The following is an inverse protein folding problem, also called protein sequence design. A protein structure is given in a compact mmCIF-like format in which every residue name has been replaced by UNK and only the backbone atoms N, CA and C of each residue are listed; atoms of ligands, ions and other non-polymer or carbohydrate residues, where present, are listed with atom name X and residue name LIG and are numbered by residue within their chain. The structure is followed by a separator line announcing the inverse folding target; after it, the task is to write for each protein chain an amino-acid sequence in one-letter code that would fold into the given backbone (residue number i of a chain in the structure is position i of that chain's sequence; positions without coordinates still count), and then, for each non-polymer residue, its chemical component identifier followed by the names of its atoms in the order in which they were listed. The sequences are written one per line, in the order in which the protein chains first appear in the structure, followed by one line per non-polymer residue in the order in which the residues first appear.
data_IF_003116252602
#
_entry.id   IF_003116252602
#
_cell.length_a   1.000
_cell.length_b   1.000
_cell.length_c   1.000
_cell.angle_alpha   90.00
_cell.angle_beta   90.00
_cell.angle_gamma   90.00
#
_symmetry.space_group_name_H-M   'P 1'
#
loop_
_entity.id
_entity.type
_entity.pdbx_description
1 polymer ?
#
# COMPACT_ATOMS: atom_id res chain seq x y z
N UNK A 1 5.23 -11.32 -34.40
CA UNK A 1 6.39 -11.57 -33.18
C UNK A 1 5.67 -10.87 -31.95
N UNK A 2 4.64 -10.39 -32.32
CA UNK A 2 3.69 -9.37 -31.16
C UNK A 2 2.86 -10.59 -30.65
N UNK A 3 2.43 -11.26 -31.07
CA UNK A 3 1.11 -11.84 -30.72
C UNK A 3 1.85 -13.30 -29.60
N UNK A 4 2.64 -13.43 -30.04
CA UNK A 4 3.55 -14.32 -29.19
C UNK A 4 3.76 -13.83 -27.31
N UNK A 5 3.69 -12.53 -27.52
CA UNK A 5 4.46 -11.76 -26.46
C UNK A 5 3.07 -11.53 -25.43
N UNK A 6 1.63 -11.28 -26.26
CA UNK A 6 0.79 -10.82 -25.49
C UNK A 6 0.14 -12.03 -24.34
N UNK A 7 0.41 -13.63 -25.56
CA UNK A 7 -0.46 -14.36 -24.80
C UNK A 7 0.81 -15.18 -24.26
N UNK A 8 1.61 -14.43 -24.32
CA UNK A 8 3.37 -15.34 -22.42
C UNK A 8 2.11 -14.49 -21.76
N UNK A 9 2.62 -13.36 -21.58
CA UNK A 9 2.04 -12.35 -20.91
C UNK A 9 0.49 -12.41 -20.13
N UNK A 10 -0.11 -12.53 -20.42
CA UNK A 10 -1.67 -13.20 -20.00
C UNK A 10 -1.79 -14.29 -19.74
N UNK A 11 -0.81 -15.82 -20.39
CA UNK A 11 -1.53 -16.94 -20.24
C UNK A 11 -0.20 -17.01 -18.95
N UNK A 12 0.49 -16.26 -18.32
CA UNK A 12 1.46 -16.24 -16.81
C UNK A 12 0.91 -14.83 -15.64
N UNK A 13 -0.07 -14.46 -16.34
CA UNK A 13 -0.78 -13.35 -15.40
C UNK A 13 -2.12 -13.58 -15.64
N UNK A 14 -3.09 -13.89 -14.63
CA UNK A 14 -4.35 -14.01 -14.51
C UNK A 14 -4.61 -12.42 -13.36
N UNK A 15 -6.07 -11.85 -13.57
CA UNK A 15 -6.48 -11.04 -12.55
C UNK A 15 -6.79 -11.73 -11.18
N UNK A 16 -6.26 -11.97 -10.07
CA UNK A 16 -6.45 -12.10 -8.70
C UNK A 16 -7.40 -13.38 -8.37
N UNK A 17 -7.51 -14.53 -9.05
CA UNK A 17 -8.48 -15.33 -9.21
C UNK A 17 -7.60 -16.67 -8.74
N UNK A 18 -6.25 -16.44 -8.04
CA UNK A 18 -5.94 -17.93 -8.15
C UNK A 18 -5.49 -18.04 -6.23
N UNK A 19 -6.02 -17.46 -5.33
CA UNK A 19 -5.88 -18.02 -3.86
C UNK A 19 -7.43 -17.74 -3.01
N UNK A 20 -7.29 -18.37 -1.87
CA UNK A 20 -8.55 -18.53 -1.61
C UNK A 20 -9.71 -17.38 -1.49
N UNK A 21 -10.55 -17.30 -2.32
CA UNK A 21 -11.66 -16.38 -2.82
C UNK A 21 -12.34 -15.14 -1.45
N UNK A 22 -11.87 -16.08 -0.04
CA UNK A 22 -12.48 -15.23 0.71
C UNK A 22 -11.52 -13.97 0.97
N UNK A 23 -10.55 -14.45 1.80
CA UNK A 23 -9.40 -13.58 2.34
C UNK A 23 -9.01 -12.63 1.51
N UNK A 24 -8.78 -12.42 0.13
CA UNK A 24 -8.30 -11.82 -0.38
C UNK A 24 -9.52 -10.09 -0.56
N UNK A 25 -10.97 -10.87 -0.80
CA UNK A 25 -12.00 -10.25 -1.31
C UNK A 25 -11.63 -9.01 0.62
N UNK A 26 -11.80 -9.73 2.04
CA UNK A 26 -11.68 -9.13 2.95
C UNK A 26 -10.68 -8.45 3.04
N UNK A 27 -9.81 -8.44 2.60
CA UNK A 27 -8.15 -7.18 2.57
C UNK A 27 -8.82 -6.07 1.73
N UNK A 28 -9.69 -6.32 0.07
CA UNK A 28 -10.30 -5.04 -0.20
C UNK A 28 -10.97 -4.56 0.37
N UNK A 29 -11.74 -5.04 1.12
CA UNK A 29 -13.09 -4.85 1.76
C UNK A 29 -11.66 -3.84 3.01
N UNK A 30 -11.04 -4.04 3.71
CA UNK A 30 -10.74 -3.44 4.56
C UNK A 30 -9.90 -1.94 3.85
N UNK A 31 -9.10 -2.15 2.86
CA UNK A 31 -8.03 -0.93 2.12
C UNK A 31 -9.48 -0.40 1.92
N UNK A 32 -10.47 -0.67 1.04
CA UNK A 32 -11.78 0.25 0.48
C UNK A 32 -12.47 1.03 2.18
N UNK A 33 -12.60 0.34 3.39
CA UNK A 33 -13.28 1.21 4.38
C UNK A 33 -12.24 2.39 5.32
N UNK A 34 -10.78 1.67 5.26
CA UNK A 34 -10.17 2.51 5.64
C UNK A 34 -10.02 4.10 4.34
N UNK A 35 -9.78 3.33 3.32
CA UNK A 35 -10.19 4.87 2.53
C UNK A 35 -11.09 5.45 2.38
N UNK A 36 -12.58 5.29 2.90
CA UNK A 36 -13.74 5.75 3.03
C UNK A 36 -13.65 6.75 4.22
N UNK A 37 -13.50 5.64 5.60
CA UNK A 37 -13.14 6.35 6.86
C UNK A 37 -11.83 7.78 6.58
N UNK A 38 -10.70 7.79 5.72
CA UNK A 38 -9.92 8.63 5.89
C UNK A 38 -10.88 9.82 4.54
N UNK A 39 -11.59 9.33 3.90
CA UNK A 39 -12.11 10.07 3.12
C UNK A 39 -13.02 11.03 4.29
N UNK A 40 -13.93 10.43 4.83
CA UNK A 40 -14.61 11.19 5.85
C UNK A 40 -14.29 12.24 6.70
N UNK A 41 -12.82 11.32 7.13
CA UNK A 41 -11.88 12.48 8.07
C UNK A 41 -11.23 13.72 7.37
N UNK A 42 -11.08 13.73 6.29
CA UNK A 42 -10.74 14.70 5.22
C UNK A 42 -11.71 15.73 5.20
N UNK A 43 -12.96 15.42 4.86
CA UNK A 43 -13.87 16.25 4.79
C UNK A 43 -14.48 16.49 6.08
N UNK A 44 -14.61 15.83 7.24
CA UNK A 44 -15.45 16.12 8.32
C UNK A 44 -14.58 16.59 9.61
N UNK A 45 -13.72 15.79 9.61
CA UNK A 45 -12.42 16.78 11.00
C UNK A 45 -12.34 17.63 11.58
N UNK A 46 -12.52 17.59 12.99
CA UNK A 46 -12.18 18.95 13.43
C UNK A 46 -10.82 18.94 13.40
N UNK A 47 -10.61 20.20 12.74
CA UNK A 47 -9.39 20.39 12.77
C UNK A 47 -8.73 21.61 12.70
N UNK A 48 -7.99 22.63 13.45
CA UNK A 48 -7.31 23.80 13.45
C UNK A 48 -7.51 24.26 12.81
N UNK A 49 -8.15 25.60 12.33
CA UNK A 49 -7.89 26.55 11.36
C UNK A 49 -6.64 26.87 10.52
N UNK A 50 -5.72 26.96 11.00
CA UNK A 50 -4.21 27.50 10.86
C UNK A 50 -3.66 25.85 10.15
N UNK A 51 -3.79 24.77 10.37
CA UNK A 51 -3.57 23.13 9.78
C UNK A 51 -4.71 22.78 9.27
N UNK A 52 -5.46 22.80 8.87
CA UNK A 52 -7.16 22.48 8.35
C UNK A 52 -6.20 21.91 6.83
N UNK A 53 -5.84 22.92 6.06
CA UNK A 53 -5.97 22.38 5.05
C UNK A 53 -4.77 21.07 4.78
N UNK A 54 -3.80 21.54 5.32
CA UNK A 54 -2.87 20.42 5.18
C UNK A 54 -3.19 19.16 5.92
N UNK A 55 -3.79 19.13 7.10
CA UNK A 55 -4.32 17.29 7.22
C UNK A 55 -5.14 17.19 6.60
N UNK A 56 -6.37 18.08 6.05
CA UNK A 56 -7.36 17.46 4.88
C UNK A 56 -6.48 16.76 3.36
N UNK A 57 -5.33 17.39 2.99
CA UNK A 57 -4.61 17.01 2.09
C UNK A 57 -4.24 15.96 2.22
N UNK A 58 -3.62 15.81 3.60
CA UNK A 58 -2.44 14.66 3.85
C UNK A 58 -4.20 13.44 3.66
N UNK A 59 -4.87 13.68 4.51
CA UNK A 59 -6.02 12.11 4.62
C UNK A 59 -7.07 12.62 3.59
N UNK A 60 -6.57 13.20 2.25
CA UNK A 60 -7.20 12.60 1.24
C UNK A 60 -6.35 12.09 0.23
N UNK A 61 -4.97 12.19 0.57
CA UNK A 61 -3.74 11.75 0.28
C UNK A 61 -3.83 10.17 0.34
N UNK A 62 -3.97 10.19 1.78
CA UNK A 62 -4.12 8.73 2.59
C UNK A 62 -5.38 8.14 1.75
N UNK A 63 -6.49 8.70 1.56
CA UNK A 63 -7.57 7.92 0.85
C UNK A 63 -7.26 7.19 -0.78
N UNK A 64 -6.69 8.08 -0.99
CA UNK A 64 -6.57 7.72 -2.81
C UNK A 64 -5.33 6.78 -2.68
N UNK A 65 -3.93 6.80 -1.67
CA UNK A 65 -3.39 5.99 -1.98
C UNK A 65 -3.66 3.76 -0.83
N UNK A 66 -5.34 4.20 -0.70
CA UNK A 66 -5.74 3.28 -0.04
C UNK A 66 -6.23 2.60 -1.39
N UNK A 67 -7.68 3.54 -1.75
CA UNK A 67 -8.17 2.97 -2.90
C UNK A 67 -7.23 2.69 -3.94
N UNK A 68 -6.33 3.18 -4.69
CA UNK A 68 -5.31 2.55 -5.17
C UNK A 68 -4.93 1.39 -4.96
N UNK A 69 -4.50 1.07 -3.27
CA UNK A 69 -3.83 -0.07 -3.22
C UNK A 69 -4.90 -1.16 -3.19
N UNK A 70 -6.48 -0.78 -3.48
CA UNK A 70 -7.41 -1.95 -2.97
C UNK A 70 -7.24 -2.58 -4.51
N UNK A 71 -7.99 -1.51 -5.41
CA UNK A 71 -7.47 -1.43 -6.97
C UNK A 71 -6.31 -2.62 -7.23
N UNK A 72 -4.88 -1.98 -7.08
CA UNK A 72 -3.78 -3.09 -7.17
C UNK A 72 -3.53 -4.25 -6.98
N UNK A 73 -4.16 -4.33 -5.44
CA UNK A 73 -4.38 -5.94 -5.06
C UNK A 73 -5.00 -7.02 -5.84
N UNK A 74 -6.24 -6.18 -6.72
CA UNK A 74 -7.12 -6.90 -7.50
C UNK A 74 -5.97 -7.59 -8.96
N UNK A 75 -6.04 -5.91 -9.33
CA UNK A 75 -4.54 -6.19 -10.43
C UNK A 75 -3.45 -6.73 -10.47
N UNK A 76 -2.39 -7.43 -9.30
CA UNK A 76 -1.75 -7.68 -9.25
C UNK A 76 -0.71 -7.29 -9.88
N UNK A 77 -0.83 -5.71 -10.16
CA UNK A 77 0.26 -5.79 -10.91
C UNK A 77 1.37 -6.00 -10.69
N UNK A 78 2.34 -6.31 -9.77
CA UNK A 78 3.81 -7.08 -9.09
C UNK A 78 3.66 -8.64 -10.39
N UNK A 79 2.88 -9.38 -9.99
CA UNK A 79 2.40 -10.68 -11.05
C UNK A 79 2.32 -10.59 -12.30
N UNK A 80 2.11 -9.20 -13.35
CA UNK A 80 1.69 -8.78 -14.06
C UNK A 80 3.35 -8.22 -15.10
N UNK A 81 3.80 -7.11 -13.78
CA UNK A 81 5.69 -7.22 -14.47
C UNK A 81 6.16 -8.35 -14.62
N UNK A 82 6.17 -8.82 -13.50
CA UNK A 82 6.95 -10.47 -13.35
C UNK A 82 6.88 -11.44 -14.73
N UNK A 83 5.63 -11.28 -14.86
CA UNK A 83 5.31 -12.07 -16.38
C UNK A 83 5.49 -11.71 -17.95
N UNK A 84 5.15 -10.07 -17.55
CA UNK A 84 5.95 -9.33 -18.84
C UNK A 84 7.55 -9.43 -18.64
N UNK A 85 8.56 -9.16 -17.53
CA UNK A 85 9.87 -9.37 -18.05
C UNK A 85 10.49 -10.96 -18.42
N UNK A 86 9.38 -11.84 -17.21
CA UNK A 86 10.07 -13.10 -17.70
C UNK A 86 9.43 -13.44 -19.39
N UNK A 87 8.54 -13.12 -20.25
CA UNK A 87 8.25 -12.89 -21.52
C UNK A 87 9.29 -12.37 -22.10
N UNK A 88 9.62 -11.69 -21.96
CA UNK A 88 10.61 -10.28 -22.52
C UNK A 88 12.22 -10.82 -22.43
N UNK A 89 12.52 -11.77 -21.85
CA UNK A 89 13.31 -12.36 -21.26
C UNK A 89 13.88 -13.83 -22.11
N UNK A 90 12.81 -14.14 -22.35
CA UNK A 90 12.74 -15.57 -23.99
C UNK A 90 13.28 -15.13 -24.81
N UNK A 91 13.03 -14.05 -25.48
CA UNK A 91 13.33 -13.21 -26.59
C UNK A 91 14.70 -12.84 -26.53
N UNK A 92 15.59 -12.87 -25.80
CA UNK A 92 16.89 -12.33 -25.33
C UNK A 92 17.16 -12.93 -24.28
N UNK A 93 18.90 -12.94 -24.41
CA UNK A 93 19.52 -13.70 -23.21
C UNK A 93 19.60 -13.27 -21.74
N UNK A 94 18.34 -12.95 -21.75
CA UNK A 94 18.21 -11.92 -20.27
C UNK A 94 17.58 -12.85 -19.45
N UNK A 95 17.46 -13.99 -19.12
CA UNK A 95 17.79 -15.45 -17.85
C UNK A 95 18.75 -14.75 -16.64
N UNK A 96 19.28 -14.28 -16.65
CA UNK A 96 20.75 -13.97 -15.95
C UNK A 96 20.63 -12.13 -15.61
N UNK A 97 19.44 -11.51 -16.16
CA UNK A 97 19.44 -10.11 -15.72
C UNK A 97 18.23 -9.84 -14.96
N UNK A 98 17.35 -11.04 -14.93
CA UNK A 98 16.04 -10.87 -14.45
C UNK A 98 16.02 -10.37 -12.77
N UNK A 99 17.02 -10.80 -12.24
CA UNK A 99 17.34 -10.08 -10.68
C UNK A 99 17.91 -8.99 -10.50
N UNK A 100 18.74 -8.35 -11.62
CA UNK A 100 19.17 -7.06 -11.71
C UNK A 100 17.98 -5.93 -12.00
N UNK A 101 16.83 -6.59 -12.50
CA UNK A 101 16.12 -5.80 -13.25
C UNK A 101 14.70 -5.49 -11.63
N UNK A 102 14.79 -6.62 -11.46
CA UNK A 102 14.03 -6.61 -10.30
C UNK A 102 14.84 -6.31 -8.80
N UNK A 103 16.06 -5.90 -8.88
CA UNK A 103 16.85 -5.03 -7.58
C UNK A 103 16.85 -3.60 -8.30
N UNK A 104 16.63 -3.37 -9.63
CA UNK A 104 16.32 -1.66 -9.74
C UNK A 104 15.12 -1.42 -9.44
N UNK A 105 14.12 -1.91 -9.43
CA UNK A 105 12.78 -2.13 -9.61
C UNK A 105 12.69 -1.88 -7.50
N UNK A 106 13.12 -2.89 -6.92
CA UNK A 106 13.55 -2.55 -5.69
C UNK A 106 13.47 -1.50 -5.33
N UNK A 107 15.05 -1.03 -5.67
CA UNK A 107 15.90 0.41 -5.56
C UNK A 107 14.45 1.69 -5.66
N UNK A 108 14.60 1.77 -6.91
CA UNK A 108 13.12 3.07 -6.71
C UNK A 108 12.15 2.77 -6.05
N UNK A 109 11.56 1.42 -5.86
CA UNK A 109 10.18 1.15 -5.13
C UNK A 109 10.75 2.02 -3.10
N UNK A 110 11.90 2.07 -2.78
CA UNK A 110 12.36 1.93 -1.70
C UNK A 110 12.85 3.61 -1.48
N UNK A 111 13.53 4.09 -2.43
CA UNK A 111 13.57 5.30 -2.79
C UNK A 111 12.21 5.88 -2.99
N UNK A 112 11.45 6.09 -3.49
CA UNK A 112 10.22 6.79 -3.64
C UNK A 112 9.41 6.74 -2.62
N UNK A 113 9.37 5.36 -2.09
CA UNK A 113 8.80 5.42 -0.58
C UNK A 113 9.21 6.21 0.45
N UNK A 114 10.67 6.10 1.16
CA UNK A 114 11.32 6.59 1.98
C UNK A 114 11.29 8.36 1.98
N UNK A 115 11.35 8.72 0.09
CA UNK A 115 11.12 10.07 -0.36
C UNK A 115 9.87 10.76 0.17
N UNK A 116 9.23 9.74 -0.35
CA UNK A 116 7.26 10.02 -0.22
C UNK A 116 7.32 10.40 1.33
N UNK A 117 7.59 9.17 2.06
CA UNK A 117 7.66 9.55 3.21
C UNK A 117 7.55 10.78 4.18
N UNK A 118 9.14 10.85 4.12
CA UNK A 118 10.46 12.66 4.36
C UNK A 118 9.82 13.55 4.49
N UNK A 119 8.99 13.95 3.42
CA UNK A 119 8.25 14.98 2.37
C UNK A 119 7.16 15.09 3.55
N UNK A 120 5.99 13.71 3.56
CA UNK A 120 5.00 13.74 4.11
C UNK A 120 5.43 14.53 5.97
N UNK A 121 6.57 13.65 6.42
CA UNK A 121 6.99 13.59 7.83
C UNK A 121 7.40 15.31 7.96
N UNK A 122 7.97 16.31 6.66
CA UNK A 122 8.24 17.72 6.72
C UNK A 122 7.72 18.34 6.84
N UNK A 123 5.90 18.14 5.73
CA UNK A 123 4.95 18.67 5.70
C UNK A 123 4.37 19.32 6.93
N UNK A 124 4.19 17.90 7.73
CA UNK A 124 3.45 17.44 9.03
C UNK A 124 3.98 17.87 9.77
N UNK A 125 5.04 18.58 9.99
CA UNK A 125 6.40 18.86 11.21
C UNK A 125 5.15 19.44 12.78
N UNK A 126 4.34 20.52 12.04
CA UNK A 126 3.56 20.94 12.93
C UNK A 126 2.31 20.38 13.59
N UNK A 127 1.95 19.07 12.91
CA UNK A 127 0.87 18.08 13.37
C UNK A 127 0.85 16.54 13.99
N UNK A 128 2.30 16.68 13.70
CA UNK A 128 2.86 15.31 13.92
C UNK A 128 2.04 14.50 14.84
N UNK A 129 1.72 14.97 16.10
CA UNK A 129 1.49 14.17 17.16
C UNK A 129 0.23 13.99 16.94
N UNK A 130 -0.65 14.50 15.99
CA UNK A 130 -1.99 14.57 15.48
C UNK A 130 -1.95 13.38 14.76
N UNK A 131 -1.07 13.48 13.14
CA UNK A 131 -0.80 12.01 12.47
C UNK A 131 0.14 11.22 12.75
N UNK A 132 0.43 11.20 13.97
CA UNK A 132 1.89 9.98 13.47
C UNK A 132 0.89 8.78 13.51
N UNK A 133 0.20 8.36 14.49
CA UNK A 133 -0.65 7.12 14.14
C UNK A 133 -0.78 6.91 12.68
N UNK A 134 -1.25 7.74 11.83
CA UNK A 134 -1.84 7.70 10.27
C UNK A 134 -0.45 7.25 9.61
N UNK A 135 0.52 8.59 9.74
CA UNK A 135 1.41 7.88 9.12
C UNK A 135 2.48 6.57 9.59
N UNK A 136 2.06 6.46 10.70
CA UNK A 136 2.35 5.06 10.86
C UNK A 136 1.98 3.96 10.25
N UNK A 137 0.82 4.03 10.10
CA UNK A 137 0.11 3.25 8.93
C UNK A 137 0.25 3.23 8.00
N UNK A 138 0.94 4.04 7.17
CA UNK A 138 1.51 4.55 6.28
C UNK A 138 2.70 3.50 5.95
N UNK A 139 3.56 4.00 7.11
CA UNK A 139 5.43 3.35 6.95
C UNK A 139 5.10 1.77 6.99
N UNK A 140 4.01 1.57 7.80
CA UNK A 140 3.66 -0.51 7.68
C UNK A 140 3.39 -0.91 6.31
N UNK A 141 2.16 0.31 5.52
CA UNK A 141 2.08 -0.25 3.92
C UNK A 141 2.96 -0.32 3.38
N UNK A 142 4.23 0.58 3.44
CA UNK A 142 5.85 0.93 2.74
C UNK A 142 6.60 -0.26 3.31
N UNK A 143 6.38 -0.31 4.40
CA UNK A 143 7.48 -1.78 4.61
C UNK A 143 6.96 -3.03 4.05
N UNK A 144 5.42 -3.54 3.89
CA UNK A 144 4.66 -4.65 3.40
C UNK A 144 5.21 -4.23 1.79
N UNK A 145 4.78 -3.47 1.18
CA UNK A 145 5.16 -3.53 -0.33
C UNK A 145 6.68 -3.06 -0.74
N UNK A 146 7.54 -2.95 0.02
CA UNK A 146 8.70 -3.50 -0.09
C UNK A 146 9.51 -4.91 0.47
N UNK A 147 9.15 -5.13 1.79
CA UNK A 147 8.84 -6.70 2.04
C UNK A 147 8.34 -7.55 0.55
N UNK A 148 7.21 -7.43 0.19
CA UNK A 148 6.81 -8.56 -0.82
C UNK A 148 7.65 -8.25 -2.04
N UNK A 149 8.09 -7.18 -2.47
CA UNK A 149 9.29 -6.94 -3.55
C UNK A 149 10.42 -7.28 -3.41
N UNK A 150 10.86 -7.29 -1.86
CA UNK A 150 12.32 -8.06 -1.36
C UNK A 150 11.91 -10.07 -2.16
N UNK A 151 11.20 -10.19 -1.81
CA UNK A 151 11.14 -12.32 -1.54
C UNK A 151 11.04 -12.39 -2.91
N UNK A 152 11.04 -11.33 -3.89
CA UNK A 152 10.97 -11.53 -5.21
C UNK A 152 12.20 -12.13 -6.06
N UNK A 153 13.16 -11.66 -5.20
CA UNK A 153 14.78 -11.74 -5.39
C UNK A 153 15.27 -13.15 -5.55
N UNK A 154 15.90 -13.73 -6.00
CA UNK A 154 16.28 -15.25 -5.77
C UNK A 154 17.67 -15.42 -5.03
N UNK A 155 18.31 -14.21 -4.95
CA UNK A 155 19.24 -13.43 -4.11
C UNK A 155 19.28 -13.86 -2.25
N UNK A 156 18.16 -13.97 -2.50
CA UNK A 156 17.66 -14.03 -0.81
C UNK A 156 17.63 -14.87 -0.33
N UNK A 157 17.97 -16.18 -0.75
CA UNK A 157 17.76 -18.15 -0.54
C UNK A 157 16.85 -18.15 1.01
N UNK A 158 18.10 -17.94 2.01
CA UNK A 158 17.48 -18.04 3.54
C UNK A 158 16.37 -17.03 3.93
N UNK A 159 16.30 -16.29 3.68
CA UNK A 159 14.97 -14.96 4.23
C UNK A 159 14.10 -15.22 3.23
N UNK A 160 14.05 -15.53 2.01
CA UNK A 160 12.66 -15.98 1.15
C UNK A 160 12.32 -17.71 1.62
N UNK A 161 12.49 -18.18 2.57
CA UNK A 161 12.01 -19.58 2.97
C UNK A 161 11.62 -19.30 4.62
N UNK A 162 11.78 -17.88 4.90
CA UNK A 162 11.26 -17.33 6.50
C UNK A 162 9.88 -16.65 5.86
N UNK A 163 9.90 -16.06 4.21
CA UNK A 163 8.70 -15.07 3.79
C UNK A 163 8.03 -15.95 3.29
N UNK A 164 8.40 -17.59 3.37
CA UNK A 164 6.86 -17.97 2.68
C UNK A 164 6.26 -18.48 3.71
N UNK A 165 6.18 -18.42 4.99
CA UNK A 165 5.41 -18.50 5.68
C UNK A 165 3.82 -17.91 5.44
N UNK A 166 2.48 -18.71 5.33
CA UNK A 166 1.25 -17.59 4.71
C UNK A 166 1.10 -16.50 6.00
N UNK A 167 1.98 -16.55 6.80
CA UNK A 167 1.08 -15.87 8.12
C UNK A 167 1.57 -14.54 8.53
N UNK A 168 3.08 -14.63 8.59
CA UNK A 168 3.81 -13.42 8.69
C UNK A 168 3.17 -11.96 7.78
N UNK A 169 3.18 -13.06 6.08
CA UNK A 169 2.54 -11.29 5.18
C UNK A 169 1.73 -11.03 5.34
N UNK A 170 0.35 -11.56 6.11
CA UNK A 170 -0.99 -10.95 6.04
C UNK A 170 -1.12 -10.31 7.60
N UNK A 171 -0.65 -10.71 8.38
CA UNK A 171 -0.22 -9.81 9.59
C UNK A 171 0.15 -8.24 8.84
N UNK A 172 1.35 -8.50 8.50
CA UNK A 172 2.09 -6.92 7.84
C UNK A 172 0.83 -6.32 7.27
N UNK A 173 0.83 -7.14 5.71
CA UNK A 173 -0.57 -6.54 4.97
C UNK A 173 -1.91 -5.75 6.12
N UNK A 174 -2.49 -6.16 6.71
CA UNK A 174 -3.42 -5.63 7.75
C UNK A 174 -2.90 -4.56 8.73
N UNK A 175 -1.69 -4.34 9.31
CA UNK A 175 -1.45 -3.99 10.24
C UNK A 175 -1.22 -2.59 10.18
N UNK A 176 -0.81 -2.16 8.68
CA UNK A 176 -1.13 -0.72 8.24
C UNK A 176 -2.30 0.11 8.12
N UNK A 177 -3.55 -0.73 7.20
CA UNK A 177 -4.86 -0.08 7.07
C UNK A 177 -5.55 0.11 8.66
N UNK A 178 -5.11 -1.19 9.03
CA UNK A 178 -6.10 -1.15 10.89
C UNK A 178 -5.77 -0.09 11.20
N UNK A 179 -4.19 0.28 11.44
CA UNK A 179 -3.87 1.73 12.09
C UNK A 179 -3.99 2.73 11.83
N UNK A 180 -4.97 2.81 10.10
CA UNK A 180 -5.49 3.51 9.69
C UNK A 180 -6.95 4.05 10.02
N UNK A 181 -7.09 2.88 10.22
CA UNK A 181 -9.05 3.10 10.43
C UNK A 181 -8.57 3.17 11.86
N UNK A 182 -8.19 2.89 12.92
CA UNK A 182 -8.65 3.10 14.03
C UNK A 182 -7.61 4.71 14.29
N UNK A 183 -7.38 5.16 13.52
CA UNK A 183 -6.89 6.73 14.03
C UNK A 183 -7.53 7.43 13.41
N UNK A 184 -8.69 6.98 12.13
CA UNK A 184 -9.57 8.32 11.84
C UNK A 184 -11.11 7.68 12.79
N UNK A 185 -11.29 6.57 13.38
CA UNK A 185 -12.06 6.36 14.06
C UNK A 185 -11.93 7.37 15.55
N UNK A 186 -10.87 7.58 16.17
CA UNK A 186 -10.69 8.29 17.42
C UNK A 186 -10.72 9.49 16.89
N UNK A 187 -10.62 10.68 15.45
CA UNK A 187 -10.52 11.27 15.06
C UNK A 187 -11.85 12.05 14.72
N UNK A 188 -12.73 10.81 14.49
CA UNK A 188 -14.62 11.01 14.52
C UNK A 188 -14.81 11.06 15.36
N UNK A 189 -14.93 10.23 16.40
CA UNK A 189 -15.24 10.15 17.87
C UNK A 189 -15.35 11.37 18.36
N UNK A 190 -14.10 12.09 18.06
CA UNK A 190 -13.66 13.36 19.24
C UNK A 190 -14.54 14.48 18.48
N UNK A 191 -15.05 14.85 17.93
CA UNK A 191 -16.24 15.72 16.90
C UNK A 191 -17.16 15.54 17.84
N UNK A 192 -17.68 14.23 18.10
CA UNK A 192 -19.51 14.02 18.32
C UNK A 192 -19.19 14.42 19.21
N UNK A 193 -18.05 13.99 20.09
CA UNK A 193 -18.22 14.88 21.98
C UNK A 193 -18.14 16.25 21.51
N UNK A 194 -17.77 16.65 20.82
CA UNK A 194 -17.60 18.81 20.80
C UNK A 194 -18.99 18.79 20.59
N UNK A 195 -19.18 18.59 19.35
CA UNK A 195 -20.80 18.36 19.48
C UNK A 195 -21.95 18.81 20.26
N UNK A 196 -21.90 17.44 21.02
CA UNK A 196 -22.97 17.03 22.03
C UNK A 196 -22.50 18.04 22.98
N UNK A 197 -20.92 18.71 23.56
CA UNK A 197 -21.31 19.28 24.74
C UNK A 197 -21.25 21.17 24.06
N UNK A 198 -21.75 21.79 22.71
CA UNK A 198 -21.88 22.41 22.48
C UNK A 198 -23.87 22.86 22.25
N UNK A 199 -24.29 22.05 22.80
CA UNK A 199 -25.72 21.59 22.38
C UNK A 199 -26.51 21.41 23.87
N UNK A 200 -25.63 21.34 24.89
CA UNK A 200 -26.45 21.29 26.49
C UNK A 200 -26.07 23.06 27.06
#
# INVERSE_FOLDING_TARGET
MQENFFVCVLGRWQLGFNDPYFLSWVMVAIYVFAAFLAAVVARRAPVPAATRRQERAFWAAVAGVLAIMAVNKQADLQTLIMATGSCLGQTQSWFEKTDLLKGIILTVLVLSAFGSGAVFVWALRPTLRRTALPLLGLALMAGFIVFRAAETLNSLGPLRAVARGNWPDRILELSGPLVIVIAAIILLNRRDNTRAAETD
#
